data_IF_273332469493
#
_entry.id   IF_273332469493
#
_cell.length_a   1.000
_cell.length_b   1.000
_cell.length_c   1.000
_cell.angle_alpha   90.00
_cell.angle_beta   90.00
_cell.angle_gamma   90.00
#
_symmetry.space_group_name_H-M   'P 1'
#
loop_
_entity.id
_entity.type
_entity.pdbx_description
1 polymer ?
#
# COMPACT_ATOMS: atom_id res chain seq x y z
N UNK A 1 2.00 -7.30 21.47
CA UNK A 1 0.93 -6.56 21.27
C UNK A 1 1.09 -6.44 19.75
N UNK A 2 -0.08 -7.65 18.76
CA UNK A 2 0.13 -7.79 17.93
C UNK A 2 -1.24 -7.07 17.31
N UNK A 3 -0.63 -5.74 16.45
CA UNK A 3 -1.72 -4.90 15.70
C UNK A 3 -2.02 -5.07 14.04
N UNK A 4 -3.18 -5.75 14.17
CA UNK A 4 -3.89 -6.31 13.15
C UNK A 4 -4.36 -4.52 11.96
N UNK A 5 -3.60 -4.37 10.64
CA UNK A 5 -4.04 -3.30 10.30
C UNK A 5 -4.59 -3.50 8.85
N UNK A 6 -5.87 -3.02 8.69
CA UNK A 6 -7.19 -2.63 7.79
C UNK A 6 -6.92 -1.75 7.04
N UNK A 7 -6.84 -2.09 6.09
CA UNK A 7 -7.45 -0.50 4.87
C UNK A 7 -8.32 -1.16 3.83
N UNK A 8 -8.89 0.24 2.73
CA UNK A 8 -9.02 -0.26 1.40
C UNK A 8 -8.06 -0.27 0.71
N UNK A 9 -8.34 -0.56 -0.41
CA UNK A 9 -7.32 -0.40 -1.25
C UNK A 9 -7.20 1.00 -2.00
N UNK A 10 -8.10 1.19 -2.11
CA UNK A 10 -8.17 3.07 -2.40
C UNK A 10 -7.34 4.18 -1.14
N UNK A 11 -7.94 3.48 -0.49
CA UNK A 11 -6.99 4.66 0.96
C UNK A 11 -5.44 3.85 1.19
N UNK A 12 -5.29 2.80 1.24
CA UNK A 12 -4.04 2.43 0.46
C UNK A 12 -3.03 3.31 -0.52
N UNK A 13 -3.60 2.78 -1.44
CA UNK A 13 -3.13 3.83 -2.79
C UNK A 13 -3.29 5.58 -2.41
N UNK A 14 -3.91 5.83 -1.75
CA UNK A 14 -3.95 7.48 -1.10
C UNK A 14 -3.15 7.71 0.00
N UNK A 15 -2.67 6.66 0.99
CA UNK A 15 -1.49 6.82 1.98
C UNK A 15 -0.45 6.85 1.10
N UNK A 16 -0.52 5.70 0.55
CA UNK A 16 1.52 5.52 -0.48
C UNK A 16 1.29 7.01 -1.50
N UNK A 17 0.66 8.01 -2.01
CA UNK A 17 0.29 9.18 -2.92
C UNK A 17 1.17 10.11 -1.80
N UNK A 18 0.67 10.62 -0.68
CA UNK A 18 0.72 11.34 0.07
C UNK A 18 2.27 10.82 0.79
N UNK A 19 2.41 9.85 1.04
CA UNK A 19 3.70 9.47 1.40
C UNK A 19 4.99 9.97 0.42
N UNK A 20 4.37 9.26 -0.88
CA UNK A 20 5.52 10.03 -2.31
C UNK A 20 5.72 11.66 -2.16
N UNK A 21 4.47 12.07 -2.37
CA UNK A 21 4.63 13.35 -2.56
C UNK A 21 5.65 14.33 -0.91
N UNK A 22 5.44 13.71 -0.28
CA UNK A 22 5.46 14.33 1.44
C UNK A 22 7.30 14.03 1.52
N UNK A 23 7.86 12.54 0.70
CA UNK A 23 9.29 12.39 0.50
C UNK A 23 9.78 13.02 -0.39
N UNK A 24 9.35 13.13 -2.15
CA UNK A 24 9.74 14.08 -2.66
C UNK A 24 10.27 16.18 -2.00
N UNK A 25 8.99 16.09 -1.63
CA UNK A 25 9.13 17.46 -0.60
C UNK A 25 10.51 17.45 0.35
N UNK A 26 11.06 16.63 0.78
CA UNK A 26 12.01 16.71 1.98
C UNK A 26 13.27 16.24 1.35
N UNK A 27 13.46 15.13 -0.08
CA UNK A 27 14.51 14.72 -0.24
C UNK A 27 14.37 14.67 -2.19
N UNK A 28 14.26 16.23 -2.72
CA UNK A 28 14.25 16.13 -4.00
C UNK A 28 15.21 15.33 -4.64
N UNK A 29 16.25 15.27 -4.32
CA UNK A 29 17.52 14.96 -4.70
C UNK A 29 16.96 13.14 -4.87
N UNK A 30 16.47 12.50 -4.44
CA UNK A 30 15.96 10.64 -4.17
C UNK A 30 14.92 10.99 -4.60
N UNK A 31 14.15 11.67 -5.61
CA UNK A 31 12.75 11.45 -6.58
C UNK A 31 12.79 10.37 -7.07
N UNK A 32 13.62 9.67 -8.10
CA UNK A 32 13.91 8.62 -8.94
C UNK A 32 13.51 7.71 -8.19
N UNK A 33 14.27 7.40 -6.99
CA UNK A 33 14.30 5.81 -5.60
C UNK A 33 13.35 6.17 -5.13
N UNK A 34 12.56 7.00 -4.85
CA UNK A 34 11.29 6.86 -4.02
C UNK A 34 10.06 6.62 -5.12
N UNK A 35 10.32 7.06 -6.27
CA UNK A 35 9.20 6.84 -7.37
C UNK A 35 9.52 5.62 -7.53
N UNK A 36 10.68 4.68 -7.76
CA UNK A 36 10.83 3.46 -8.18
C UNK A 36 10.36 2.67 -6.52
N UNK A 37 10.68 2.71 -5.63
CA UNK A 37 9.96 2.22 -4.26
C UNK A 37 8.33 2.30 -4.26
N UNK A 38 8.14 3.75 -4.66
CA UNK A 38 6.36 3.70 -4.10
C UNK A 38 5.84 2.26 -5.56
N UNK A 39 6.07 2.38 -6.52
CA UNK A 39 6.08 1.34 -7.64
C UNK A 39 5.99 -0.26 -7.28
N UNK A 40 7.38 -0.34 -6.66
CA UNK A 40 7.47 -1.78 -5.95
C UNK A 40 6.73 -1.83 -5.02
N UNK A 41 6.11 -1.03 -4.72
CA UNK A 41 5.26 -1.37 -2.87
C UNK A 41 3.68 -1.72 -3.67
N UNK A 42 3.61 -1.38 -4.88
CA UNK A 42 2.18 -1.41 -5.47
C UNK A 42 2.46 -2.50 -6.42
N UNK A 43 3.26 -2.62 -7.19
CA UNK A 43 3.78 -4.42 -7.37
C UNK A 43 3.18 -5.33 -6.27
N UNK A 44 4.02 -5.51 -5.07
CA UNK A 44 3.62 -6.12 -4.28
C UNK A 44 2.32 -5.95 -3.90
N UNK A 45 1.20 -5.07 -3.38
CA UNK A 45 0.12 -5.15 -3.06
C UNK A 45 -0.92 -5.75 -3.86
N UNK A 46 -0.42 -5.84 -5.02
CA UNK A 46 -1.26 -6.53 -6.39
C UNK A 46 -0.57 -7.86 -6.48
N UNK A 47 0.69 -8.27 -5.87
CA UNK A 47 0.85 -9.88 -6.23
C UNK A 47 0.37 -11.11 -5.95
N UNK A 48 0.40 -12.12 -6.05
CA UNK A 48 -0.17 -13.57 -5.87
C UNK A 48 0.40 -13.60 -4.23
N UNK A 49 1.87 -13.07 -3.81
CA UNK A 49 1.99 -13.32 -2.73
C UNK A 49 0.95 -12.58 -1.41
N UNK A 50 0.33 -11.44 -2.00
CA UNK A 50 -0.47 -11.01 -1.28
C UNK A 50 -1.98 -11.60 -0.59
N UNK A 51 -2.40 -12.43 -1.96
CA UNK A 51 -3.19 -12.85 -2.00
C UNK A 51 -3.18 -14.12 -1.03
N UNK A 52 -2.17 -15.00 -1.46
CA UNK A 52 -2.11 -16.07 -0.89
C UNK A 52 -1.96 -16.53 0.69
N UNK A 53 -1.22 -15.23 1.14
CA UNK A 53 -1.02 -15.20 2.55
C UNK A 53 -2.12 -14.21 3.09
N UNK A 54 -3.10 -13.92 2.16
CA UNK A 54 -4.46 -13.38 2.69
C UNK A 54 -4.30 -11.81 3.37
N UNK A 55 -3.68 -11.52 3.16
CA UNK A 55 -3.47 -9.67 3.08
C UNK A 55 -4.13 -9.39 2.70
N UNK A 56 -5.44 -9.95 1.88
CA UNK A 56 -6.45 -8.83 0.96
C UNK A 56 -8.00 -9.72 1.31
N UNK A 57 -9.06 -8.61 1.40
CA UNK A 57 -9.97 -9.70 2.05
C UNK A 57 -10.98 -9.08 0.54
N UNK A 58 -11.85 -9.43 -0.19
CA UNK A 58 -12.56 -8.66 -1.02
C UNK A 58 -13.86 -8.46 -0.03
N UNK A 59 -14.55 -7.09 -0.58
CA UNK A 59 -15.54 -6.66 -0.64
C UNK A 59 -16.92 -7.94 0.29
N UNK A 60 -17.07 -8.80 -1.11
CA UNK A 60 -18.32 -9.59 -0.97
C UNK A 60 -18.02 -10.51 -0.01
N UNK A 61 -17.10 -11.05 0.45
CA UNK A 61 -16.52 -12.14 1.82
C UNK A 61 -16.28 -11.18 3.29
N UNK A 62 -17.08 -10.28 3.41
CA UNK A 62 -16.86 -9.38 4.73
C UNK A 62 -17.72 -9.97 5.28
N UNK A 63 -17.53 -10.84 6.56
CA UNK A 63 -18.84 -11.08 7.35
C UNK A 63 -20.52 -9.84 7.25
N UNK A 64 -21.31 -10.42 7.78
CA UNK A 64 -22.32 -9.33 7.59
C UNK A 64 -22.28 -9.15 9.29
N UNK A 65 -21.82 -8.69 10.34
CA UNK A 65 -21.69 -8.59 11.57
C UNK A 65 -23.26 -7.54 11.88
#
# INVERSE_FOLDING_TARGET
MNKVWVFQESTLETALDEWVRDQIDHYPQKEELIRTVALAMRDFLNSRQVAEHKMVMKVADKPRF
#
